data_IF_966389559787
#
_entry.id   IF_966389559787
#
_cell.length_a   1.000
_cell.length_b   1.000
_cell.length_c   1.000
_cell.angle_alpha   90.00
_cell.angle_beta   90.00
_cell.angle_gamma   90.00
#
_symmetry.space_group_name_H-M   'P 1'
#
loop_
_entity.id
_entity.type
_entity.pdbx_description
1 polymer ?
#
# COMPACT_ATOMS: atom_id res chain seq x y z
N UNK A 1 19.83 9.79 -8.93
CA UNK A 1 18.72 9.40 -9.63
C UNK A 1 18.22 10.55 -10.41
N UNK A 2 18.45 9.81 -11.69
CA UNK A 2 17.17 10.81 -12.53
C UNK A 2 15.79 10.52 -12.38
N UNK A 3 15.10 11.34 -11.42
CA UNK A 3 13.46 11.32 -11.42
C UNK A 3 12.47 11.12 -12.71
N UNK A 4 11.45 10.63 -12.82
CA UNK A 4 10.44 10.53 -13.96
C UNK A 4 9.12 11.35 -13.43
N UNK A 5 9.84 12.32 -13.73
CA UNK A 5 7.93 13.08 -12.97
C UNK A 5 7.00 12.62 -14.68
N UNK A 6 5.85 11.78 -14.07
CA UNK A 6 4.90 11.79 -14.80
C UNK A 6 3.28 12.60 -14.82
N UNK A 7 3.38 13.49 -15.69
CA UNK A 7 2.22 14.30 -15.26
C UNK A 7 0.71 14.18 -15.14
N UNK A 8 0.32 14.38 -14.10
CA UNK A 8 -1.21 13.88 -13.62
C UNK A 8 -2.12 13.53 -15.18
N UNK A 9 -2.14 14.39 -16.08
CA UNK A 9 -2.65 14.01 -17.11
C UNK A 9 -2.18 12.89 -18.02
N UNK A 10 -1.29 12.60 -17.81
CA UNK A 10 -1.01 11.18 -19.02
C UNK A 10 -1.55 10.14 -17.92
N UNK A 11 -1.30 10.00 -16.42
CA UNK A 11 -1.71 9.29 -15.38
C UNK A 11 -2.98 8.89 -15.86
N UNK A 12 -4.08 9.88 -15.82
CA UNK A 12 -5.26 9.59 -16.03
C UNK A 12 -5.69 9.45 -17.49
N UNK A 13 -5.16 9.32 -18.39
CA UNK A 13 -5.13 8.99 -19.74
C UNK A 13 -5.09 7.56 -19.63
N UNK A 14 -4.51 7.05 -18.99
CA UNK A 14 -3.14 5.65 -18.72
C UNK A 14 -4.52 4.70 -18.24
N UNK A 15 -5.13 5.83 -17.05
CA UNK A 15 -6.26 4.61 -16.26
C UNK A 15 -7.29 4.89 -16.94
N UNK A 16 -7.77 5.64 -17.97
CA UNK A 16 -9.13 5.42 -19.10
C UNK A 16 -8.90 4.53 -20.15
N UNK A 17 -7.86 3.74 -20.26
CA UNK A 17 -7.83 2.64 -21.08
C UNK A 17 -7.75 1.42 -20.59
N UNK A 18 -8.46 1.15 -18.95
CA UNK A 18 -9.07 0.13 -18.38
C UNK A 18 -10.88 0.29 -18.55
N UNK A 19 -11.34 -0.96 -18.69
CA UNK A 19 -13.03 -1.28 -18.29
C UNK A 19 -13.25 -0.58 -17.02
N UNK A 20 -14.18 0.07 -16.90
CA UNK A 20 -14.43 0.35 -15.75
C UNK A 20 -15.25 -0.20 -14.93
N UNK A 21 -15.18 -1.19 -15.17
CA UNK A 21 -16.07 -2.56 -14.23
C UNK A 21 -14.94 -2.77 -13.50
N UNK A 22 -13.46 -2.85 -13.63
CA UNK A 22 -12.61 -3.16 -12.85
C UNK A 22 -11.89 -2.25 -11.79
N UNK A 23 -12.34 -1.15 -11.76
CA UNK A 23 -12.47 -0.05 -10.46
C UNK A 23 -12.97 -0.72 -9.32
N UNK A 24 -14.21 -1.41 -9.04
CA UNK A 24 -15.20 -1.72 -8.57
C UNK A 24 -14.62 -3.66 -8.63
N UNK A 25 -14.36 -4.35 -9.15
CA UNK A 25 -14.25 -5.25 -8.61
C UNK A 25 -13.29 -6.06 -7.53
N UNK A 26 -13.77 -6.32 -6.21
CA UNK A 26 -12.71 -6.80 -5.62
C UNK A 26 -12.04 -7.87 -5.20
N UNK A 27 -11.86 -8.30 -6.45
CA UNK A 27 -11.11 -9.59 -6.67
C UNK A 27 -9.82 -9.23 -7.62
N UNK A 28 -9.53 -8.03 -8.29
CA UNK A 28 -8.39 -7.33 -8.68
C UNK A 28 -7.51 -7.23 -8.19
N UNK A 29 -6.34 -7.53 -8.28
CA UNK A 29 -5.15 -6.99 -7.90
C UNK A 29 -4.57 -5.54 -8.56
N UNK A 30 -4.29 -4.49 -7.72
CA UNK A 30 -3.35 -4.01 -8.70
C UNK A 30 -1.67 -3.81 -8.59
N UNK A 31 -0.71 -3.88 -9.57
CA UNK A 31 0.62 -4.18 -9.08
C UNK A 31 1.48 -2.81 -9.62
N UNK A 32 2.06 -2.05 -9.26
CA UNK A 32 2.84 -0.77 -9.64
C UNK A 32 4.38 -1.07 -9.38
N UNK A 33 5.32 -1.54 -10.74
CA UNK A 33 6.79 -2.23 -10.36
C UNK A 33 7.65 -1.22 -10.38
N UNK A 34 7.49 0.13 -10.21
CA UNK A 34 8.13 0.82 -10.10
C UNK A 34 7.31 2.15 -9.80
N UNK A 35 6.79 2.42 -8.59
CA UNK A 35 5.81 3.57 -7.77
C UNK A 35 6.29 4.81 -8.10
N UNK A 36 7.94 5.22 -7.89
CA UNK A 36 8.09 6.76 -7.79
C UNK A 36 7.64 6.94 -7.17
N UNK A 37 7.08 8.18 -7.05
CA UNK A 37 6.65 9.33 -5.64
C UNK A 37 5.07 8.81 -5.83
N UNK A 38 4.82 7.92 -6.58
CA UNK A 38 3.59 6.94 -6.38
C UNK A 38 2.21 7.76 -7.28
N UNK A 39 2.79 8.41 -8.23
CA UNK A 39 1.60 9.27 -9.17
C UNK A 39 0.46 8.57 -9.82
N UNK A 40 0.87 7.04 -10.45
CA UNK A 40 0.38 6.26 -10.62
C UNK A 40 -0.70 5.31 -9.43
N UNK A 41 0.29 5.24 -8.47
CA UNK A 41 -0.26 3.97 -7.50
C UNK A 41 -1.54 5.09 -6.80
N UNK A 42 -0.98 6.42 -6.55
CA UNK A 42 -2.17 6.89 -6.23
C UNK A 42 -3.40 7.20 -6.73
N UNK A 43 -3.16 7.17 -7.90
CA UNK A 43 -4.59 7.39 -9.05
C UNK A 43 -5.25 6.55 -9.06
N UNK A 44 -4.33 5.21 -9.30
CA UNK A 44 -5.42 2.96 -8.88
C UNK A 44 -6.22 3.69 -7.47
N UNK A 45 -5.56 3.70 -6.15
CA UNK A 45 -6.05 3.95 -5.41
C UNK A 45 -7.15 4.94 -5.30
N UNK A 46 -6.98 6.38 -5.53
CA UNK A 46 -8.03 7.01 -5.86
C UNK A 46 -9.48 6.82 -6.42
N UNK A 47 -9.35 6.51 -7.83
CA UNK A 47 -10.15 5.79 -8.76
C UNK A 47 -11.13 4.27 -7.80
N UNK A 48 -10.30 3.43 -7.67
CA UNK A 48 -11.24 2.17 -7.08
C UNK A 48 -12.08 2.61 -5.78
N UNK A 49 -11.16 3.28 -5.02
CA UNK A 49 -11.52 4.12 -3.41
C UNK A 49 -13.17 4.79 -4.34
N UNK A 50 -13.03 5.16 -4.58
CA UNK A 50 -14.74 5.77 -5.19
C UNK A 50 -15.38 4.96 -6.15
N UNK A 51 -14.93 3.84 -7.44
CA UNK A 51 -15.34 2.90 -8.12
C UNK A 51 -16.56 1.87 -6.61
N UNK A 52 -15.47 1.65 -5.70
CA UNK A 52 -16.03 0.75 -4.74
C UNK A 52 -17.51 1.45 -3.99
N UNK A 53 -16.51 2.75 -3.09
CA UNK A 53 -17.92 3.59 -2.58
C UNK A 53 -19.37 3.27 -3.31
N UNK A 54 -19.74 3.61 -4.55
CA UNK A 54 -20.18 3.80 -5.19
C UNK A 54 -21.06 2.84 -5.20
N UNK A 55 -20.62 1.39 -5.46
CA UNK A 55 -20.89 -0.16 -5.25
C UNK A 55 -21.47 -0.22 -3.99
N UNK A 56 -20.81 -0.05 -3.04
CA UNK A 56 -20.99 -0.49 -1.74
C UNK A 56 -22.11 0.08 -1.13
N UNK A 57 -22.54 1.79 -1.76
CA UNK A 57 -23.38 2.09 -1.26
C UNK A 57 -24.83 1.14 -1.64
N UNK A 58 -24.06 1.44 -3.37
CA UNK A 58 -25.79 0.73 -4.21
C UNK A 58 -26.09 -0.51 -3.52
N UNK A 59 -25.00 -0.97 -3.13
CA UNK A 59 -25.18 -2.52 -2.19
C UNK A 59 -25.62 -2.95 -1.00
N UNK A 60 -25.79 -1.11 0.00
CA UNK A 60 -26.19 -1.25 1.04
C UNK A 60 -25.30 -1.95 2.06
N UNK A 61 -23.85 -2.13 1.94
CA UNK A 61 -23.04 -2.29 2.75
C UNK A 61 -22.95 -1.13 3.91
N UNK A 62 -22.77 -2.13 5.01
CA UNK A 62 -22.61 -0.31 6.53
C UNK A 62 -21.18 0.13 6.50
N UNK A 63 -21.10 1.47 6.50
CA UNK A 63 -19.61 1.77 6.04
C UNK A 63 -18.91 1.88 4.99
N UNK A 64 -19.64 2.21 3.57
CA UNK A 64 -18.86 1.79 2.83
C UNK A 64 -18.10 2.67 2.28
N UNK A 65 -17.45 3.47 2.89
CA UNK A 65 -16.18 4.09 2.72
C UNK A 65 -15.05 3.38 3.36
N UNK A 66 -15.23 2.79 4.80
CA UNK A 66 -14.60 2.17 5.14
C UNK A 66 -13.95 0.93 4.64
N UNK A 67 -15.22 0.06 3.79
CA UNK A 67 -15.14 -1.05 3.37
C UNK A 67 -14.04 -0.86 1.59
N UNK A 68 -14.70 0.44 1.32
CA UNK A 68 -13.61 1.04 -0.27
C UNK A 68 -12.17 0.71 0.09
N UNK A 69 -11.86 1.60 1.00
CA UNK A 69 -10.46 1.92 1.86
C UNK A 69 -9.88 0.40 1.79
N UNK A 70 -10.41 -0.61 2.78
CA UNK A 70 -10.04 -1.72 3.39
C UNK A 70 -9.71 -2.65 2.17
N UNK A 71 -10.57 -2.96 1.25
CA UNK A 71 -10.46 -3.84 -0.48
C UNK A 71 -9.17 -2.88 -0.91
N UNK A 72 -9.52 -1.31 -1.53
CA UNK A 72 -8.20 -0.73 -2.06
C UNK A 72 -7.10 -1.39 -1.60
N UNK A 73 -6.95 -1.21 -0.35
CA UNK A 73 -5.68 -1.09 0.67
C UNK A 73 -5.40 -2.87 0.33
N UNK A 74 -5.90 -3.33 0.64
CA UNK A 74 -5.61 -4.90 0.39
C UNK A 74 -5.10 -5.29 -1.09
N UNK A 75 -5.34 -4.69 -2.14
CA UNK A 75 -5.76 -5.08 -3.21
C UNK A 75 -4.47 -4.30 -4.10
N UNK A 76 -3.92 -3.28 -3.90
CA UNK A 76 -2.77 -2.78 -3.92
C UNK A 76 -1.46 -2.98 -4.12
N UNK A 77 -0.45 -3.41 -4.60
CA UNK A 77 0.63 -3.49 -4.47
C UNK A 77 1.68 -2.69 -5.41
N UNK A 78 3.02 -1.98 -4.84
CA UNK A 78 4.05 -1.31 -5.31
C UNK A 78 5.03 -1.46 -5.06
N UNK A 79 6.10 -1.54 -5.48
CA UNK A 79 7.53 -1.30 -5.23
C UNK A 79 8.39 -0.57 -5.79
N UNK A 80 9.58 0.06 -5.40
CA UNK A 80 10.59 0.82 -5.95
C UNK A 80 11.70 0.79 -5.37
N UNK A 81 12.82 0.62 -6.15
CA UNK A 81 14.33 0.33 -4.82
C UNK A 81 14.62 1.72 -4.90
N UNK A 82 13.73 2.91 -4.71
CA UNK A 82 14.21 3.95 -4.03
C UNK A 82 13.16 4.06 -2.79
N UNK A 83 14.33 3.86 -1.70
CA UNK A 83 13.75 4.18 -0.24
C UNK A 83 12.63 5.00 -0.21
N UNK A 84 12.80 6.39 -0.76
CA UNK A 84 12.45 8.27 -0.76
C UNK A 84 11.02 7.76 -1.54
N UNK A 85 11.25 7.06 -2.30
CA UNK A 85 9.84 7.13 -3.65
C UNK A 85 8.85 5.89 -2.81
N UNK A 86 9.11 4.73 -1.99
CA UNK A 86 8.10 4.23 -1.11
C UNK A 86 7.68 5.13 -0.04
N UNK A 87 9.03 6.21 0.59
CA UNK A 87 8.19 6.84 1.81
C UNK A 87 7.15 7.43 1.26
N UNK A 88 7.53 8.26 0.52
CA UNK A 88 6.61 9.05 -0.74
C UNK A 88 5.09 9.04 -1.01
N UNK A 89 5.49 7.37 -1.61
CA UNK A 89 4.16 7.39 -2.00
C UNK A 89 2.99 5.97 -1.08
N UNK A 90 3.71 5.64 -0.02
CA UNK A 90 2.71 5.73 1.24
C UNK A 90 2.21 6.71 2.22
N UNK A 91 3.28 7.98 2.50
CA UNK A 91 2.34 9.54 2.57
C UNK A 91 1.58 9.61 1.91
N UNK A 92 1.46 9.63 0.52
CA UNK A 92 0.72 10.35 -0.33
C UNK A 92 -0.48 10.13 -0.25
N UNK A 93 -0.40 8.02 -0.29
CA UNK A 93 -1.54 7.42 -0.46
C UNK A 93 -1.91 7.40 1.25
N UNK A 94 -1.48 7.63 2.36
CA UNK A 94 -2.26 7.63 3.75
C UNK A 94 -3.04 9.11 4.21
N UNK A 95 -2.36 9.96 3.32
CA UNK A 95 -3.04 11.44 3.41
C UNK A 95 -4.34 11.70 2.98
N UNK A 96 -4.10 10.90 1.66
CA UNK A 96 -5.52 11.05 0.71
C UNK A 96 -6.27 9.84 1.35
N UNK A 97 -6.10 8.52 1.65
CA UNK A 97 -7.43 7.73 2.57
C UNK A 97 -7.81 8.42 3.99
N UNK A 98 -6.88 9.27 4.65
CA UNK A 98 -7.40 9.89 5.79
C UNK A 98 -8.42 10.89 5.36
N UNK A 99 -8.25 11.49 4.57
CA UNK A 99 -9.19 12.51 3.91
C UNK A 99 -10.62 12.11 3.91
N UNK A 100 -10.23 10.88 3.13
CA UNK A 100 -11.69 10.01 2.47
C UNK A 100 -11.89 9.27 3.54
N UNK A 101 -11.55 8.93 4.80
CA UNK A 101 -12.15 9.06 6.05
C UNK A 101 -13.19 9.76 6.72
N UNK A 102 -12.25 11.23 7.06
CA UNK A 102 -12.88 11.99 7.96
C UNK A 102 -14.03 12.77 7.13
N UNK A 103 -14.31 12.61 5.64
CA UNK A 103 -15.61 13.24 5.08
C UNK A 103 -16.42 12.45 5.19
N UNK A 104 -16.10 10.74 5.50
CA UNK A 104 -17.69 10.36 5.89
C UNK A 104 -17.89 9.85 6.91
N UNK A 105 -17.52 10.42 8.12
CA UNK A 105 -17.71 10.82 9.96
C UNK A 105 -17.09 9.73 9.99
N UNK A 106 -16.02 9.22 9.76
CA UNK A 106 -15.09 8.24 10.03
C UNK A 106 -14.95 8.92 11.76
N UNK A 107 -15.26 8.28 13.14
CA UNK A 107 -14.26 8.44 14.50
C UNK A 107 -13.73 7.39 15.33
N UNK A 108 -12.52 7.81 14.78
CA UNK A 108 -10.80 7.17 15.35
C UNK A 108 -11.24 6.98 16.86
N UNK A 109 -11.98 7.35 17.75
CA UNK A 109 -11.85 7.32 18.59
C UNK A 109 -12.32 5.60 19.36
N UNK A 110 -12.99 5.19 18.77
CA UNK A 110 -13.84 3.73 19.09
C UNK A 110 -12.60 2.75 19.31
N UNK A 111 -12.31 2.00 20.11
CA UNK A 111 -11.02 1.13 20.21
C UNK A 111 -11.11 0.12 18.66
N UNK A 112 -12.18 -0.61 18.29
CA UNK A 112 -12.23 -1.31 16.93
C UNK A 112 -11.53 -0.14 15.55
N UNK A 113 -11.84 0.87 15.41
CA UNK A 113 -11.27 1.67 14.79
C UNK A 113 -10.03 2.19 14.96
N UNK A 114 -9.24 2.09 15.89
CA UNK A 114 -8.01 2.37 15.90
C UNK A 114 -7.19 0.75 15.62
N UNK A 115 -8.08 -0.27 16.20
CA UNK A 115 -7.69 -1.33 15.73
C UNK A 115 -7.63 -1.47 14.72
N UNK A 116 -8.86 -1.15 13.48
CA UNK A 116 -8.95 -1.38 12.14
C UNK A 116 -7.51 -0.24 11.25
N UNK A 117 -7.48 1.04 12.18
CA UNK A 117 -6.60 1.61 11.46
C UNK A 117 -4.98 1.08 11.41
N UNK A 118 -4.48 0.99 12.56
CA UNK A 118 -3.40 -0.52 12.73
C UNK A 118 -3.53 -1.34 11.28
N UNK A 119 -4.20 -1.86 11.36
CA UNK A 119 -4.37 -2.98 9.99
C UNK A 119 -4.00 -2.84 9.10
N UNK A 120 -5.01 -1.51 8.69
CA UNK A 120 -4.61 -0.76 7.82
C UNK A 120 -3.43 -0.13 7.12
N UNK A 121 -2.63 0.53 8.29
CA UNK A 121 -1.43 0.90 8.03
C UNK A 121 -0.45 -0.27 7.30
N UNK A 122 -0.50 -0.93 8.29
CA UNK A 122 0.54 -2.34 8.49
C UNK A 122 0.43 -2.69 6.75
N UNK A 123 -0.83 -3.15 6.72
CA UNK A 123 -0.95 -3.46 5.29
C UNK A 123 -0.41 -2.91 4.04
N UNK A 124 -0.40 -1.59 3.97
CA UNK A 124 -0.25 -0.30 3.15
C UNK A 124 1.28 -0.58 3.33
N UNK A 125 2.51 -0.74 4.55
CA UNK A 125 3.61 -0.71 4.72
C UNK A 125 3.86 -1.86 4.36
N UNK A 126 3.57 -3.79 4.43
CA UNK A 126 3.54 -4.62 3.73
C UNK A 126 3.39 -4.73 2.17
N UNK A 127 2.66 -4.24 1.57
CA UNK A 127 2.12 -4.13 0.23
C UNK A 127 3.08 -3.28 -0.40
N UNK A 128 3.27 -1.74 -0.12
CA UNK A 128 4.04 -0.97 -0.98
C UNK A 128 5.40 -0.80 -0.21
N UNK A 129 6.76 -1.28 -0.64
CA UNK A 129 7.89 -1.54 -0.16
C UNK A 129 8.82 -1.56 -1.00
N UNK A 130 10.28 -1.45 -0.92
CA UNK A 130 11.44 -1.26 -0.94
C UNK A 130 11.95 -2.55 -1.79
N UNK A 131 11.89 -2.68 -2.93
CA UNK A 131 12.30 -4.18 -3.52
C UNK A 131 12.68 -3.48 -4.99
N UNK A 132 13.22 -4.57 -5.41
CA UNK A 132 13.46 -4.66 -7.43
C UNK A 132 12.93 -5.15 -8.48
N UNK A 133 11.53 -5.47 -9.23
CA UNK A 133 10.77 -5.59 -9.95
C UNK A 133 11.37 -6.97 -10.30
N UNK A 134 12.48 -6.85 -11.10
CA UNK A 134 12.53 -7.97 -11.93
C UNK A 134 12.95 -9.32 -11.49
N UNK A 135 13.81 -9.00 -9.96
CA UNK A 135 14.10 -10.10 -9.26
C UNK A 135 12.72 -10.81 -8.11
N UNK A 136 12.28 -9.01 -7.81
CA UNK A 136 10.95 -9.44 -6.75
C UNK A 136 9.83 -10.30 -7.66
N UNK A 137 9.64 -10.34 -8.99
CA UNK A 137 8.52 -11.28 -9.46
C UNK A 137 9.11 -12.80 -10.38
N UNK A 138 10.55 -13.07 -9.54
CA UNK A 138 10.80 -14.08 -10.49
C UNK A 138 11.51 -15.31 -9.32
N UNK A 139 11.35 -16.25 -9.76
CA UNK A 139 11.69 -17.38 -8.73
C UNK A 139 13.51 -17.34 -8.50
N UNK A 140 13.27 -17.96 -7.14
CA UNK A 140 15.34 -17.90 -6.70
C UNK A 140 15.85 -18.70 -7.27
N UNK A 141 15.58 -19.18 -8.81
CA UNK A 141 16.63 -20.12 -9.98
C UNK A 141 16.94 -19.13 -10.60
N UNK A 142 16.19 -17.76 -11.02
CA UNK A 142 16.28 -17.04 -12.24
C UNK A 142 16.40 -15.48 -11.82
N UNK A 143 16.14 -15.27 -10.59
CA UNK A 143 16.19 -14.08 -9.72
C UNK A 143 17.28 -13.36 -10.35
N UNK A 144 18.60 -13.92 -9.61
CA UNK A 144 20.45 -12.52 -10.50
C UNK A 144 20.14 -12.43 -11.63
N UNK A 145 19.58 -13.68 -12.63
CA UNK A 145 19.93 -13.23 -14.32
C UNK A 145 18.78 -12.73 -14.68
N UNK A 146 17.47 -11.97 -14.03
CA UNK A 146 16.34 -11.56 -14.45
C UNK A 146 16.91 -9.77 -13.62
N UNK A 147 17.61 -9.65 -12.19
CA UNK A 147 17.94 -8.61 -12.13
C UNK A 147 19.05 -8.02 -12.53
N UNK A 148 20.29 -8.69 -13.09
CA UNK A 148 21.20 -8.27 -13.94
C UNK A 148 21.31 -8.14 -15.44
N UNK A 149 19.96 -8.00 -15.87
CA UNK A 149 19.74 -7.47 -17.16
C UNK A 149 19.51 -6.10 -17.09
N UNK A 150 19.82 -5.26 -16.02
CA UNK A 150 19.76 -3.72 -15.43
C UNK A 150 20.80 -3.61 -15.08
N UNK A 151 22.03 -2.19 -14.89
CA UNK A 151 23.16 -1.92 -13.68
C UNK A 151 22.51 -2.38 -12.43
N UNK A 152 21.26 -1.26 -12.39
CA UNK A 152 20.99 -0.92 -11.62
C UNK A 152 20.34 -2.25 -10.55
N UNK A 153 19.64 -3.08 -11.31
CA UNK A 153 18.88 -4.65 -10.59
C UNK A 153 20.22 -5.19 -10.47
N UNK A 154 20.87 -5.39 -11.00
CA UNK A 154 22.25 -6.28 -10.97
C UNK A 154 23.56 -5.60 -9.61
N UNK A 155 22.99 -4.56 -9.17
CA UNK A 155 24.17 -3.88 -7.66
C UNK A 155 22.92 -4.03 -6.53
N UNK A 156 21.67 -4.08 -7.19
CA UNK A 156 20.65 -4.14 -6.08
C UNK A 156 20.48 -5.27 -5.47
N UNK A 157 20.40 -6.45 -6.21
CA UNK A 157 20.68 -8.18 -6.05
C UNK A 157 21.35 -8.49 -4.83
N UNK A 158 22.72 -7.80 -5.13
CA UNK A 158 24.22 -8.30 -4.85
C UNK A 158 24.11 -7.96 -2.78
N UNK A 159 23.10 -6.68 -2.56
CA UNK A 159 22.98 -6.18 -1.20
C UNK A 159 22.38 -6.71 -0.84
N UNK A 160 21.44 -6.62 -1.21
CA UNK A 160 19.79 -7.13 -1.06
C UNK A 160 19.53 -8.56 -0.91
N UNK A 161 19.85 -9.34 -1.45
CA UNK A 161 19.46 -10.19 -2.27
C UNK A 161 18.23 -10.52 -2.48
N UNK A 162 17.79 -11.77 -3.18
CA UNK A 162 16.19 -11.68 -4.27
C UNK A 162 15.34 -11.52 -2.82
N UNK A 163 14.40 -11.16 -3.08
CA UNK A 163 13.23 -10.89 -2.01
C UNK A 163 11.99 -10.79 -2.92
N UNK A 164 11.57 -12.14 -2.92
CA UNK A 164 10.35 -12.31 -3.36
C UNK A 164 9.12 -11.32 -2.54
N UNK A 165 8.11 -10.69 -3.89
CA UNK A 165 6.56 -10.82 -3.29
C UNK A 165 5.43 -11.84 -3.34
N UNK A 166 5.18 -11.62 -2.32
CA UNK A 166 4.08 -12.97 -2.02
C UNK A 166 2.80 -12.43 -1.93
N UNK A 167 2.29 -12.22 -3.36
CA UNK A 167 0.80 -12.07 -3.67
C UNK A 167 -0.09 -12.93 -2.65
N UNK A 168 0.26 -14.24 -2.37
CA UNK A 168 -0.46 -15.19 -1.34
C UNK A 168 -0.88 -14.75 -0.60
N UNK A 169 0.15 -13.86 0.42
CA UNK A 169 0.38 -13.98 1.69
C UNK A 169 0.14 -12.36 2.63
N UNK A 170 -1.43 -12.13 2.64
CA UNK A 170 -1.39 -10.48 2.96
C UNK A 170 -0.82 -10.47 4.78
N UNK A 171 -1.04 -9.15 4.74
CA UNK A 171 -0.78 -8.74 6.28
C UNK A 171 -1.76 -9.34 7.18
N UNK A 172 -3.05 -9.55 6.98
CA UNK A 172 -3.94 -9.83 7.94
C UNK A 172 -3.55 -11.55 7.99
N UNK A 173 -3.06 -12.27 6.81
CA UNK A 173 -3.03 -13.24 7.55
C UNK A 173 -1.61 -13.63 8.04
N UNK A 174 -0.59 -12.76 7.98
CA UNK A 174 0.65 -12.72 8.43
C UNK A 174 0.45 -12.84 10.19
N UNK A 175 -0.68 -11.58 10.18
CA UNK A 175 -0.85 -11.18 11.74
C UNK A 175 -1.76 -12.51 12.52
N UNK A 176 -2.61 -13.26 11.73
CA UNK A 176 -3.40 -14.09 12.43
C UNK A 176 -2.41 -15.49 12.37
N UNK A 177 -2.01 -15.44 11.68
CA UNK A 177 -1.16 -16.67 11.84
C UNK A 177 0.54 -16.46 13.30
N UNK A 178 0.65 -15.23 13.29
CA UNK A 178 1.24 -14.94 14.18
C UNK A 178 0.73 -15.21 16.06
N UNK A 179 -0.59 -14.45 15.47
CA UNK A 179 -1.90 -14.69 16.91
C UNK A 179 -1.59 -15.70 17.24
N UNK A 180 -1.79 -17.04 16.76
CA UNK A 180 -2.36 -17.93 16.68
C UNK A 180 -1.04 -18.86 17.28
N UNK A 181 0.12 -18.25 17.29
CA UNK A 181 1.42 -18.61 18.36
C UNK A 181 1.41 -17.81 19.18
N UNK A 182 0.20 -17.49 19.94
CA UNK A 182 0.76 -16.68 20.31
C UNK A 182 1.79 -15.07 20.94
N UNK A 183 2.18 -14.82 19.85
CA UNK A 183 3.39 -13.76 19.36
C UNK A 183 2.24 -12.51 18.41
N UNK A 184 3.03 -11.12 18.66
CA UNK A 184 2.02 -10.16 17.82
C UNK A 184 3.91 -9.55 16.97
N UNK A 185 2.83 -9.50 15.42
CA UNK A 185 3.93 -8.71 14.41
C UNK A 185 5.30 -7.46 15.31
N UNK A 186 6.03 -7.43 15.29
CA UNK A 186 6.41 -5.92 15.70
C UNK A 186 6.41 -5.04 14.88
N UNK A 187 5.83 -5.29 13.84
CA UNK A 187 5.23 -3.68 12.44
C UNK A 187 3.98 -3.40 13.02
N UNK A 188 3.06 -3.98 13.62
CA UNK A 188 1.91 -4.02 14.48
C UNK A 188 1.96 -3.18 15.57
N UNK A 189 3.14 -3.53 16.54
CA UNK A 189 3.53 -2.71 17.43
C UNK A 189 3.85 -1.24 17.38
N UNK A 190 4.62 -1.03 16.59
CA UNK A 190 5.37 0.04 15.83
C UNK A 190 4.09 0.77 15.58
N UNK A 191 3.20 0.50 14.82
CA UNK A 191 2.39 1.06 14.09
C UNK A 191 0.99 1.47 15.34
N UNK A 192 0.74 1.00 16.17
CA UNK A 192 0.10 0.75 17.30
C UNK A 192 0.82 2.34 18.15
N UNK A 193 2.33 2.38 18.59
CA UNK A 193 2.47 3.07 19.24
C UNK A 193 2.53 4.67 18.48
N UNK A 194 2.77 4.61 17.28
CA UNK A 194 2.60 5.32 15.96
C UNK A 194 1.60 6.33 16.17
N UNK A 195 0.11 5.24 15.88
CA UNK A 195 -1.13 5.54 15.73
C UNK A 195 -1.14 6.27 17.33
N UNK A 196 -0.78 5.94 18.39
CA UNK A 196 -0.92 6.27 19.79
C UNK A 196 -0.69 7.76 19.93
N UNK A 197 0.50 7.77 19.61
CA UNK A 197 1.27 9.32 19.97
C UNK A 197 0.15 10.18 18.83
N UNK A 198 0.12 10.23 17.60
CA UNK A 198 -0.29 10.85 16.74
C UNK A 198 -1.75 11.24 17.50
N UNK A 199 -2.54 10.52 17.85
CA UNK A 199 -3.88 10.69 18.23
C UNK A 199 -3.60 11.52 19.83
N UNK A 200 -2.39 11.39 20.75
CA UNK A 200 -2.25 11.73 21.66
C UNK A 200 -2.06 13.08 21.88
N UNK A 201 -1.08 13.70 20.80
CA UNK A 201 -0.39 15.14 21.22
C UNK A 201 0.15 15.38 19.82
N UNK A 202 -0.37 15.80 18.48
CA UNK A 202 -0.16 17.06 17.75
C UNK A 202 1.22 17.21 17.26
N UNK A 203 1.99 15.69 16.91
CA UNK A 203 3.42 16.12 16.28
C UNK A 203 3.35 15.19 15.34
N UNK A 204 3.47 15.86 13.95
CA UNK A 204 3.85 14.87 12.83
C UNK A 204 4.95 14.49 12.55
N UNK A 205 5.81 14.55 13.16
CA UNK A 205 7.12 14.33 13.49
C UNK A 205 7.71 12.45 13.46
N UNK A 206 6.37 11.87 14.21
CA UNK A 206 6.76 10.60 14.17
C UNK A 206 5.99 9.95 12.67
N UNK A 207 6.47 10.05 11.49
CA UNK A 207 5.83 9.53 10.04
C UNK A 207 7.62 9.21 9.86
N UNK A 208 8.70 9.77 10.10
CA UNK A 208 10.05 9.34 9.64
C UNK A 208 10.05 7.89 10.34
N UNK A 209 9.58 7.42 11.61
CA UNK A 209 9.50 6.59 12.23
C UNK A 209 8.51 5.25 12.21
N UNK A 210 7.81 5.65 11.14
CA UNK A 210 7.00 4.81 10.57
C UNK A 210 7.49 3.78 9.34
N UNK A 211 8.82 4.39 8.95
CA UNK A 211 9.30 3.32 7.96
C UNK A 211 10.49 2.42 8.25
#
# INVERSE_FOLDING_TARGET
>A
MGEVFTPEQYVQQILTLFDEKLWSDENIVFFEPACGHGNIALAIVERRINALVIKYVKTGIDQPALHAVATTIHTIWAVDICPLNVHLTRKRIIDMVARKLLASAFEIRRPEMKNYLIHLLCTLVWQIHENETLSALSNQSIAQAKASQTKIGDSWIKVNSHKPINFDLSWCELYERSTARNTVPLHYEKTARFLETSISGGNTRGFEDFN
#
